data_IF_336785676237
#
_entry.id   IF_336785676237
#
_cell.length_a   1.000
_cell.length_b   1.000
_cell.length_c   1.000
_cell.angle_alpha   90.00
_cell.angle_beta   90.00
_cell.angle_gamma   90.00
#
_symmetry.space_group_name_H-M   'P 1'
#
loop_
_entity.id
_entity.type
_entity.pdbx_description
1 polymer ?
#
# COMPACT_ATOMS: atom_id res chain seq x y z
N UNK A 1 14.54 -5.34 -5.70
CA UNK A 1 15.23 -5.93 -4.38
C UNK A 1 15.30 -5.44 -3.18
N UNK A 2 14.22 -6.09 -2.53
CA UNK A 2 14.11 -5.94 -1.23
C UNK A 2 15.86 -6.53 -0.46
N UNK A 3 16.08 -7.83 -1.47
CA UNK A 3 16.72 -8.71 -0.96
C UNK A 3 17.88 -8.86 -2.43
N UNK A 4 18.86 -7.85 -2.21
CA UNK A 4 20.20 -8.16 -2.93
C UNK A 4 20.80 -8.62 -1.32
N UNK A 5 21.07 -9.95 -1.30
CA UNK A 5 21.52 -10.65 -0.41
C UNK A 5 23.24 -10.22 0.37
N UNK A 6 23.61 -9.47 -0.14
CA UNK A 6 24.93 -8.77 0.14
C UNK A 6 24.63 -7.01 1.21
N UNK A 7 23.15 -6.86 0.82
CA UNK A 7 22.89 -5.19 1.62
C UNK A 7 21.96 -6.09 2.82
N UNK A 8 21.29 -7.21 2.78
CA UNK A 8 20.36 -7.19 3.78
C UNK A 8 20.91 -7.92 5.23
N UNK A 9 22.11 -7.88 5.36
CA UNK A 9 22.99 -8.08 6.31
C UNK A 9 23.34 -7.17 6.84
N UNK A 10 22.68 -5.67 6.62
CA UNK A 10 23.19 -4.53 7.31
C UNK A 10 21.53 -4.08 8.18
N UNK A 11 22.07 -3.88 9.69
CA UNK A 11 21.03 -4.01 10.86
C UNK A 11 20.05 -2.83 10.30
N UNK A 12 20.39 -1.92 9.65
CA UNK A 12 19.65 -1.25 9.63
C UNK A 12 18.21 -1.38 8.32
N UNK A 13 18.78 -2.33 7.36
CA UNK A 13 17.56 -2.64 6.55
C UNK A 13 16.88 -3.49 7.39
N UNK A 14 17.17 -4.52 7.72
CA UNK A 14 16.43 -5.87 8.60
C UNK A 14 15.24 -5.03 9.71
N UNK A 15 15.81 -3.71 10.58
CA UNK A 15 15.39 -3.11 11.26
C UNK A 15 13.91 -2.30 10.52
N UNK A 16 14.33 -1.52 9.27
CA UNK A 16 13.29 -0.93 8.21
C UNK A 16 12.36 -2.00 7.84
N UNK A 17 12.64 -3.01 7.19
CA UNK A 17 11.82 -4.46 6.70
C UNK A 17 11.41 -4.51 7.99
N UNK A 18 11.77 -4.89 8.64
CA UNK A 18 10.69 -5.42 10.57
C UNK A 18 9.27 -4.41 10.78
N UNK A 19 9.99 -3.12 10.83
CA UNK A 19 8.75 -2.05 10.63
C UNK A 19 7.71 -2.22 9.58
N UNK A 20 8.31 -2.24 8.32
CA UNK A 20 7.37 -2.26 7.27
C UNK A 20 6.54 -3.65 7.26
N UNK A 21 7.23 -5.00 7.58
CA UNK A 21 5.93 -6.31 7.47
C UNK A 21 5.39 -5.98 8.66
N UNK A 22 4.81 -5.05 9.74
CA UNK A 22 4.09 -5.10 10.84
C UNK A 22 2.82 -4.39 10.06
N UNK A 23 2.95 -3.54 8.86
CA UNK A 23 1.50 -2.91 8.10
C UNK A 23 1.03 -3.71 7.51
N UNK A 24 1.35 -5.28 6.90
CA UNK A 24 0.38 -6.17 6.57
C UNK A 24 -0.42 -7.19 7.59
N UNK A 25 -0.25 -6.84 9.05
CA UNK A 25 -1.09 -7.55 9.86
C UNK A 25 -2.42 -7.06 9.35
N UNK A 26 -3.53 -7.70 9.40
CA UNK A 26 -4.87 -7.39 9.34
C UNK A 26 -5.54 -7.07 10.67
N UNK A 27 -5.94 -5.70 10.67
CA UNK A 27 -6.86 -4.75 11.75
C UNK A 27 -8.02 -6.21 12.06
N UNK A 28 -8.35 -6.52 12.91
CA UNK A 28 -8.84 -7.82 13.16
C UNK A 28 -9.94 -7.24 14.29
N UNK A 29 -10.07 -5.71 14.30
CA UNK A 29 -10.42 -4.69 15.51
C UNK A 29 -12.41 -4.84 14.67
N UNK A 30 -11.81 -4.67 13.08
CA UNK A 30 -13.28 -4.55 12.16
C UNK A 30 -14.16 -6.36 12.25
N UNK A 31 -13.45 -7.40 12.92
CA UNK A 31 -14.61 -8.21 13.82
C UNK A 31 -15.16 -7.63 14.69
N UNK A 32 -15.27 -6.93 15.61
CA UNK A 32 -16.10 -6.24 16.47
C UNK A 32 -17.26 -5.30 16.41
N UNK A 33 -16.61 -4.29 15.33
CA UNK A 33 -17.61 -3.13 14.82
C UNK A 33 -18.69 -3.81 14.17
N UNK A 34 -18.88 -4.90 13.82
CA UNK A 34 -20.01 -5.03 12.67
C UNK A 34 -20.72 -6.08 13.61
N UNK A 35 -21.66 -5.54 14.42
CA UNK A 35 -22.86 -6.05 15.48
C UNK A 35 -23.42 -7.59 14.64
N UNK A 36 -22.85 -7.94 13.24
CA UNK A 36 -23.07 -9.46 12.19
C UNK A 36 -21.96 -10.00 12.16
N UNK A 37 -22.20 -11.01 13.03
CA UNK A 37 -21.92 -12.53 13.16
C UNK A 37 -20.60 -12.56 12.06
N UNK A 38 -19.49 -12.33 12.67
CA UNK A 38 -18.39 -13.18 11.53
C UNK A 38 -17.68 -14.12 13.22
N UNK A 39 -18.05 -15.18 12.82
CA UNK A 39 -17.71 -16.29 14.02
C UNK A 39 -16.03 -16.61 13.30
N UNK A 40 -14.59 -16.65 14.46
CA UNK A 40 -13.36 -16.96 15.03
C UNK A 40 -13.68 -18.50 13.75
N UNK A 41 -14.89 -19.46 14.06
CA UNK A 41 -14.61 -21.14 13.63
C UNK A 41 -14.73 -20.52 12.24
N UNK A 42 -15.08 -19.64 11.26
CA UNK A 42 -15.48 -18.97 10.00
C UNK A 42 -13.78 -18.83 9.52
N UNK A 43 -13.60 -17.89 9.97
CA UNK A 43 -12.08 -17.21 9.58
C UNK A 43 -11.33 -18.47 10.03
N UNK A 44 -11.27 -19.10 10.58
CA UNK A 44 -10.52 -20.59 11.48
C UNK A 44 -11.03 -21.70 9.68
N UNK A 45 -11.87 -21.64 9.03
CA UNK A 45 -12.29 -23.04 8.10
C UNK A 45 -11.76 -22.18 6.89
N UNK A 46 -11.62 -20.88 7.04
CA UNK A 46 -10.95 -20.28 5.17
C UNK A 46 -9.39 -20.05 5.51
N UNK A 47 -9.00 -20.02 6.81
CA UNK A 47 -7.57 -20.11 6.66
C UNK A 47 -6.96 -21.92 7.05
N UNK A 48 -7.50 -22.35 6.75
CA UNK A 48 -7.20 -24.58 6.54
C UNK A 48 -6.82 -24.33 5.35
N UNK A 49 -5.75 -25.21 5.06
CA UNK A 49 -5.51 -25.47 3.97
C UNK A 49 -6.72 -25.71 3.11
N UNK A 50 -7.90 -26.51 3.34
CA UNK A 50 -8.90 -26.57 2.15
C UNK A 50 -9.49 -24.88 2.46
N UNK A 51 -9.87 -24.27 3.42
CA UNK A 51 -10.05 -23.30 2.89
C UNK A 51 -9.50 -21.96 2.16
N UNK A 52 -8.02 -22.19 1.89
CA UNK A 52 -7.11 -21.36 1.08
C UNK A 52 -7.28 -22.28 0.08
N UNK A 53 -7.44 -23.46 -0.33
CA UNK A 53 -7.55 -24.29 -1.81
C UNK A 53 -8.87 -23.69 -2.00
N UNK A 54 -10.42 -23.58 -1.49
CA UNK A 54 -11.34 -23.07 -1.82
C UNK A 54 -11.02 -21.51 -2.24
N UNK A 55 -10.47 -21.00 -1.40
CA UNK A 55 -10.76 -18.90 -1.93
C UNK A 55 -9.99 -19.10 -3.29
N UNK A 56 -8.84 -20.02 -3.62
CA UNK A 56 -7.89 -20.23 -4.70
C UNK A 56 -8.42 -20.63 -5.92
N UNK A 57 -9.17 -21.63 -5.92
CA UNK A 57 -10.01 -21.97 -6.65
C UNK A 57 -11.40 -21.55 -7.26
N UNK A 58 -11.98 -20.55 -6.43
CA UNK A 58 -13.17 -19.84 -6.56
C UNK A 58 -12.41 -17.81 -7.47
N UNK A 59 -11.12 -17.72 -7.32
CA UNK A 59 -10.55 -16.39 -7.59
C UNK A 59 -9.97 -17.27 -9.02
N UNK A 60 -9.73 -18.42 -9.30
CA UNK A 60 -8.93 -18.62 -10.75
C UNK A 60 -9.42 -18.34 -11.43
N UNK A 61 -10.32 -18.13 -12.01
CA UNK A 61 -11.24 -17.88 -13.36
C UNK A 61 -11.42 -16.20 -13.40
N UNK A 62 -11.80 -15.84 -12.02
CA UNK A 62 -12.38 -13.93 -11.69
C UNK A 62 -11.56 -13.14 -11.77
N UNK A 63 -10.13 -13.80 -11.49
CA UNK A 63 -8.68 -12.90 -11.47
C UNK A 63 -8.32 -12.08 -12.71
N UNK A 64 -8.26 -12.96 -13.66
CA UNK A 64 -8.63 -12.57 -15.59
C UNK A 64 -9.28 -11.70 -15.69
N UNK A 65 -10.97 -12.27 -15.42
CA UNK A 65 -11.60 -10.92 -15.67
C UNK A 65 -12.05 -9.78 -15.44
N UNK A 66 -11.54 -9.76 -13.95
CA UNK A 66 -11.18 -8.68 -12.70
C UNK A 66 -10.27 -7.67 -13.24
N UNK A 67 -9.20 -8.55 -13.70
CA UNK A 67 -8.07 -7.59 -14.18
C UNK A 67 -8.14 -7.07 -15.41
N UNK A 68 -8.91 -7.59 -16.47
CA UNK A 68 -9.32 -7.46 -17.75
C UNK A 68 -10.32 -5.80 -17.65
N UNK A 69 -11.38 -6.01 -16.47
CA UNK A 69 -12.09 -5.53 -16.18
C UNK A 69 -11.64 -3.72 -15.64
N UNK A 70 -10.78 -4.06 -14.75
CA UNK A 70 -9.51 -2.91 -14.42
C UNK A 70 -9.12 -2.09 -15.52
N UNK A 71 -8.39 -3.05 -16.14
CA UNK A 71 -8.13 -2.48 -17.25
C UNK A 71 -8.70 -1.37 -18.16
N UNK A 72 -9.67 -1.83 -18.49
CA UNK A 72 -11.12 -1.12 -18.93
C UNK A 72 -11.85 0.14 -18.00
N UNK A 73 -11.71 0.27 -16.94
CA UNK A 73 -12.05 1.00 -15.98
C UNK A 73 -10.18 1.75 -15.73
N UNK A 74 -9.26 2.12 -15.88
CA UNK A 74 -8.17 2.37 -16.33
C UNK A 74 -8.09 3.19 -17.05
N UNK A 75 -7.95 2.79 -18.31
CA UNK A 75 -8.35 3.16 -19.80
C UNK A 75 -9.53 4.41 -19.77
N UNK A 76 -10.88 4.01 -19.24
CA UNK A 76 -11.32 5.41 -19.29
C UNK A 76 -11.05 6.39 -18.17
N UNK A 77 -10.62 5.94 -17.06
CA UNK A 77 -10.29 7.05 -16.32
C UNK A 77 -8.76 7.53 -17.01
N UNK A 78 -8.25 7.27 -18.04
CA UNK A 78 -7.03 8.14 -18.72
C UNK A 78 -7.59 8.96 -19.84
N UNK A 79 -8.98 8.12 -20.32
CA UNK A 79 -9.18 8.43 -21.63
C UNK A 79 -9.43 9.89 -22.21
N UNK A 80 -8.97 11.02 -20.99
CA UNK A 80 -8.92 12.45 -21.47
C UNK A 80 -7.08 13.04 -21.64
N UNK A 81 -6.50 12.05 -21.42
CA UNK A 81 -4.97 12.09 -21.63
C UNK A 81 -4.62 11.08 -22.72
N UNK A 82 -4.28 12.19 -24.42
CA UNK A 82 -4.27 11.34 -25.13
C UNK A 82 -2.60 10.71 -25.18
N UNK A 83 -2.60 9.54 -25.44
CA UNK A 83 -1.35 8.79 -25.62
C UNK A 83 -0.79 8.06 -24.03
N UNK A 84 -1.65 8.17 -22.97
CA UNK A 84 -0.33 7.22 -21.78
C UNK A 84 -0.36 6.30 -21.97
N UNK A 85 -1.06 5.17 -22.38
CA UNK A 85 -0.76 4.09 -22.88
C UNK A 85 -1.89 3.71 -24.21
N UNK A 86 -1.21 2.92 -24.83
CA UNK A 86 -2.05 2.18 -26.44
C UNK A 86 -2.88 0.89 -25.83
N UNK A 87 -3.82 0.29 -26.80
CA UNK A 87 -4.58 -0.57 -26.36
C UNK A 87 -3.43 -1.55 -26.07
N UNK A 88 -2.66 -2.09 -27.25
CA UNK A 88 -1.87 -3.18 -26.88
C UNK A 88 -1.18 -3.52 -25.64
N UNK A 89 -0.78 -2.07 -25.41
CA UNK A 89 -0.03 -1.78 -23.45
C UNK A 89 -0.78 -1.93 -22.92
N UNK A 90 -2.10 -1.82 -22.85
CA UNK A 90 -3.41 -1.53 -21.51
C UNK A 90 -3.39 -2.81 -21.48
N UNK A 91 -3.58 -4.07 -22.42
CA UNK A 91 -3.86 -5.40 -22.76
C UNK A 91 -2.42 -5.87 -22.01
N UNK A 92 -1.35 -5.39 -22.02
CA UNK A 92 -0.49 -6.71 -21.86
C UNK A 92 0.51 -6.03 -20.30
N UNK A 93 -0.35 -4.41 -20.14
CA UNK A 93 -0.23 -4.56 -18.25
C UNK A 93 -1.33 -5.17 -17.65
N UNK A 94 -2.68 -5.51 -18.37
CA UNK A 94 -3.93 -6.27 -17.72
C UNK A 94 -3.29 -7.55 -17.26
N UNK A 95 -2.56 -7.94 -18.43
CA UNK A 95 -2.56 -9.72 -18.65
C UNK A 95 -1.23 -9.74 -17.17
N UNK A 96 -0.20 -8.76 -17.31
CA UNK A 96 0.88 -8.84 -16.78
C UNK A 96 0.26 -8.65 -14.91
N UNK A 97 -0.85 -7.88 -14.61
CA UNK A 97 -1.61 -8.09 -13.27
C UNK A 97 -2.14 -9.26 -12.76
N UNK A 98 -2.77 -9.47 -13.77
CA UNK A 98 -3.04 -10.89 -13.68
C UNK A 98 -2.28 -11.96 -12.98
N UNK A 99 -1.07 -12.23 -14.16
CA UNK A 99 0.23 -12.89 -13.68
C UNK A 99 0.40 -12.70 -12.17
N UNK A 100 0.62 -11.24 -11.48
CA UNK A 100 1.30 -11.18 -10.25
C UNK A 100 -0.02 -11.32 -9.02
N UNK A 101 -1.26 -11.40 -9.28
CA UNK A 101 -2.22 -11.67 -8.20
C UNK A 101 -2.47 -13.41 -8.51
N UNK A 102 -1.89 -14.37 -9.52
CA UNK A 102 -2.22 -15.54 -9.92
C UNK A 102 -0.98 -16.02 -8.63
N UNK A 103 0.42 -15.36 -9.39
CA UNK A 103 1.49 -15.88 -7.96
C UNK A 103 1.39 -15.37 -7.05
N UNK A 104 0.35 -14.58 -6.36
CA UNK A 104 0.03 -14.07 -4.71
C UNK A 104 -0.90 -15.37 -4.52
N UNK A 105 -1.75 -15.66 -5.57
CA UNK A 105 -2.44 -16.90 -4.74
C UNK A 105 -1.74 -18.10 -4.59
N UNK A 106 -0.95 -18.44 -5.30
CA UNK A 106 -0.25 -19.90 -5.33
C UNK A 106 0.59 -19.64 -3.68
N UNK A 107 1.32 -18.97 -3.57
CA UNK A 107 1.88 -18.60 -2.60
C UNK A 107 0.47 -18.31 -0.90
N UNK A 108 -0.42 -17.64 -1.33
CA UNK A 108 -1.43 -18.04 -0.43
C UNK A 108 -1.92 -19.05 -0.40
N UNK A 109 -2.07 -20.01 -0.82
CA UNK A 109 -2.55 -21.17 -1.44
C UNK A 109 -1.26 -21.96 -0.26
N UNK A 110 -0.30 -21.91 -0.65
CA UNK A 110 0.98 -23.13 0.12
C UNK A 110 0.82 -22.57 1.67
N UNK A 111 0.21 -21.64 2.01
CA UNK A 111 0.23 -21.77 3.90
C UNK A 111 -0.54 -22.51 4.50
N UNK A 112 -0.21 -23.61 5.50
CA UNK A 112 -0.72 -24.42 5.83
C UNK A 112 -0.59 -24.37 7.54
N UNK A 113 -1.54 -23.41 8.30
CA UNK A 113 -1.46 -23.26 9.58
C UNK A 113 -1.44 -24.70 10.39
N UNK A 114 -0.66 -24.66 11.45
CA UNK A 114 -0.23 -25.59 12.53
C UNK A 114 -1.48 -26.35 13.00
N UNK A 115 -1.81 -27.45 12.57
CA UNK A 115 -3.45 -28.27 12.90
C UNK A 115 -3.50 -28.46 14.49
N UNK A 116 -2.38 -28.67 15.47
CA UNK A 116 -2.69 -28.99 16.77
C UNK A 116 -2.67 -27.58 17.45
N UNK A 117 -2.52 -26.10 16.76
CA UNK A 117 -2.54 -25.05 17.21
C UNK A 117 -3.93 -24.29 16.92
N UNK A 118 -4.49 -24.98 15.50
CA UNK A 118 -5.99 -24.69 15.22
C UNK A 118 -6.84 -25.56 16.03
N UNK A 119 -6.40 -26.67 16.50
CA UNK A 119 -7.30 -27.73 17.16
C UNK A 119 -7.82 -26.80 19.11
N UNK A 120 -6.37 -26.37 19.40
CA UNK A 120 -6.41 -25.63 20.47
C UNK A 120 -6.94 -24.43 20.62
N UNK A 121 -7.29 -23.43 19.37
CA UNK A 121 -7.84 -22.60 18.62
C UNK A 121 -9.75 -23.54 19.29
N UNK A 122 -9.55 -23.98 18.06
CA UNK A 122 -11.16 -24.59 18.28
C UNK A 122 -11.66 -24.94 19.55
N UNK A 123 -10.93 -25.56 20.48
CA UNK A 123 -11.28 -26.06 21.86
C UNK A 123 -11.60 -25.47 23.07
N UNK A 124 -11.31 -23.88 22.74
CA UNK A 124 -11.64 -22.93 23.40
C UNK A 124 -10.98 -22.86 24.53
N UNK A 125 -9.93 -23.33 24.93
CA UNK A 125 -8.91 -23.39 25.48
C UNK A 125 -7.80 -21.70 25.08
N UNK A 126 -8.88 -20.89 26.30
CA UNK A 126 -8.35 -19.81 27.01
C UNK A 126 -7.62 -18.54 26.17
N UNK A 127 -8.25 -18.18 24.79
CA UNK A 127 -7.66 -17.28 23.82
C UNK A 127 -8.30 -16.03 23.32
N UNK A 128 -8.31 -14.93 24.80
CA UNK A 128 -9.60 -13.63 24.45
C UNK A 128 -8.65 -13.29 23.32
N UNK A 129 -8.81 -13.54 21.99
CA UNK A 129 -8.87 -12.74 21.11
C UNK A 129 -9.32 -11.32 20.48
N UNK A 130 -10.34 -10.79 21.09
CA UNK A 130 -10.59 -9.53 21.43
C UNK A 130 -9.14 -8.96 22.59
N UNK A 131 -8.32 -9.32 23.32
CA UNK A 131 -7.62 -8.46 23.83
C UNK A 131 -6.35 -9.06 23.29
N UNK A 132 -6.14 -9.98 22.86
CA UNK A 132 -5.21 -10.14 22.09
C UNK A 132 -4.75 -10.72 20.97
N UNK A 133 -5.52 -9.85 19.67
CA UNK A 133 -5.33 -9.70 18.49
C UNK A 133 -4.23 -8.55 18.14
N UNK A 134 -3.61 -8.12 18.88
CA UNK A 134 -2.14 -7.49 18.21
C UNK A 134 -1.28 -8.56 18.58
N UNK A 135 -1.13 -9.74 18.99
CA UNK A 135 -0.42 -10.74 19.62
C UNK A 135 0.36 -11.60 18.37
N UNK A 136 1.69 -11.62 18.69
CA UNK A 136 2.49 -12.23 17.23
C UNK A 136 1.74 -13.38 17.22
N UNK A 137 1.46 -14.14 18.41
CA UNK A 137 0.73 -15.59 18.08
C UNK A 137 -0.42 -15.63 17.03
N UNK A 138 -1.07 -14.28 16.74
CA UNK A 138 -2.14 -13.99 15.96
C UNK A 138 -1.95 -14.37 14.56
N UNK A 139 -0.67 -13.59 14.27
CA UNK A 139 0.11 -14.22 13.03
C UNK A 139 0.30 -15.59 12.67
N UNK A 140 1.03 -16.07 13.75
CA UNK A 140 1.60 -17.84 13.34
C UNK A 140 0.62 -18.47 13.68
N UNK A 141 -0.98 -18.08 14.18
CA UNK A 141 -1.79 -19.26 14.32
C UNK A 141 -2.90 -19.04 12.85
N UNK A 142 -2.67 -17.96 12.31
CA UNK A 142 -3.35 -17.72 10.76
C UNK A 142 -2.48 -17.78 9.74
N UNK A 143 -1.41 -17.90 10.02
CA UNK A 143 0.15 -17.65 8.93
C UNK A 143 -0.29 -16.67 7.83
N UNK A 144 -0.55 -15.53 8.75
CA UNK A 144 -0.33 -14.22 7.65
C UNK A 144 0.85 -14.80 6.86
N UNK A 145 1.13 -13.56 5.83
CA UNK A 145 2.49 -13.63 4.82
C UNK A 145 3.56 -13.30 5.57
N UNK A 146 4.67 -14.23 5.52
CA UNK A 146 6.18 -13.87 5.71
C UNK A 146 6.42 -13.32 4.55
N UNK A 147 6.50 -11.91 4.66
CA UNK A 147 6.57 -10.70 3.53
C UNK A 147 7.92 -10.88 2.90
N UNK A 148 8.96 -11.58 3.74
CA UNK A 148 10.45 -11.85 3.03
C UNK A 148 10.08 -12.56 1.68
N UNK A 149 9.45 -13.78 2.12
CA UNK A 149 9.02 -14.57 1.32
C UNK A 149 7.89 -14.10 0.18
N UNK A 150 7.28 -13.44 0.48
CA UNK A 150 6.39 -12.50 -0.76
C UNK A 150 7.18 -11.72 -1.39
N UNK A 151 8.37 -10.74 -1.06
CA UNK A 151 8.81 -10.38 -1.58
C UNK A 151 9.49 -10.77 -2.25
N UNK A 152 10.82 -12.07 -2.16
CA UNK A 152 11.88 -12.77 -2.58
C UNK A 152 11.23 -13.35 -3.89
N UNK A 153 9.63 -14.03 -3.72
CA UNK A 153 8.88 -14.84 -4.83
C UNK A 153 8.17 -13.64 -5.86
N UNK A 154 7.69 -12.64 -5.75
CA UNK A 154 7.21 -11.57 -6.55
C UNK A 154 8.30 -10.16 -7.08
N UNK A 155 9.10 -10.97 -6.32
CA UNK A 155 10.65 -9.79 -7.24
C UNK A 155 10.58 -9.96 -8.80
N UNK A 156 11.31 -10.96 -9.02
CA UNK A 156 11.15 -11.44 -10.95
C UNK A 156 10.28 -10.99 -11.17
N UNK A 157 8.91 -10.84 -10.95
CA UNK A 157 7.57 -10.52 -11.92
C UNK A 157 7.59 -8.89 -11.59
N UNK A 158 7.82 -8.76 -10.36
CA UNK A 158 7.63 -7.21 -10.28
C UNK A 158 8.94 -6.13 -10.87
N UNK A 159 9.88 -6.79 -10.81
CA UNK A 159 11.22 -6.47 -12.19
C UNK A 159 10.49 -6.21 -13.08
N UNK A 160 10.29 -7.23 -14.27
CA UNK A 160 9.89 -7.00 -15.61
C UNK A 160 8.92 -5.61 -15.77
N UNK A 161 7.82 -5.54 -14.98
CA UNK A 161 7.22 -4.45 -15.12
C UNK A 161 8.01 -3.05 -14.82
N UNK A 162 8.55 -3.16 -13.66
CA UNK A 162 9.56 -2.14 -13.56
C UNK A 162 10.44 -1.74 -14.89
N UNK A 163 11.07 -2.80 -15.39
CA UNK A 163 11.91 -2.47 -16.52
C UNK A 163 11.32 -2.00 -18.19
N UNK A 164 10.13 -2.67 -18.60
CA UNK A 164 9.22 -2.20 -19.00
C UNK A 164 7.93 -1.49 -19.55
N UNK A 165 7.57 -0.30 -18.02
CA UNK A 165 6.74 0.17 -18.10
C UNK A 165 6.54 1.51 -17.31
N UNK A 166 7.63 0.99 -16.12
CA UNK A 166 8.45 2.22 -14.90
C UNK A 166 9.67 3.04 -15.42
N UNK A 167 10.19 2.34 -16.16
CA UNK A 167 11.80 2.67 -16.81
C UNK A 167 11.31 3.09 -18.51
N UNK A 168 10.27 3.15 -18.86
CA UNK A 168 9.60 3.59 -20.25
C UNK A 168 10.11 4.71 -20.17
N UNK A 169 10.18 5.28 -21.35
CA UNK A 169 10.36 6.81 -21.48
C UNK A 169 9.13 7.82 -20.86
N UNK A 170 7.89 7.02 -21.10
CA UNK A 170 6.88 7.87 -20.69
C UNK A 170 6.38 7.74 -18.88
N UNK A 171 6.57 8.32 -18.21
CA UNK A 171 6.20 8.14 -16.75
C UNK A 171 5.10 8.28 -16.15
N UNK A 172 4.27 8.92 -17.09
CA UNK A 172 2.51 8.79 -17.25
C UNK A 172 2.40 7.34 -17.52
N UNK A 173 2.97 6.39 -17.74
CA UNK A 173 2.94 4.81 -17.70
C UNK A 173 2.44 3.72 -15.99
N UNK A 174 3.68 4.76 -15.37
CA UNK A 174 3.22 4.38 -13.69
C UNK A 174 2.05 4.77 -13.23
N UNK A 175 0.90 6.27 -13.61
CA UNK A 175 -0.35 6.56 -12.87
C UNK A 175 -1.21 5.35 -13.77
N UNK A 176 -1.12 4.45 -14.68
CA UNK A 176 -1.55 3.86 -15.35
C UNK A 176 -1.65 2.35 -14.69
N UNK A 177 0.11 1.86 -14.65
CA UNK A 177 0.16 0.60 -13.98
C UNK A 177 -0.52 0.17 -12.40
N UNK A 178 -0.17 1.59 -11.79
CA UNK A 178 -0.65 1.79 -9.84
C UNK A 178 -2.20 1.56 -10.52
N UNK A 179 -3.00 2.16 -10.86
CA UNK A 179 -4.34 2.61 -10.96
C UNK A 179 -4.51 1.05 -10.79
N UNK A 180 -4.06 0.33 -12.12
CA UNK A 180 -4.78 -1.27 -12.58
C UNK A 180 -4.67 -1.61 -11.54
N UNK A 181 -3.41 -1.80 -10.99
CA UNK A 181 -3.05 -2.50 -9.34
C UNK A 181 -4.43 -2.62 -8.47
N UNK A 182 -4.85 -1.39 -8.33
CA UNK A 182 -5.64 -0.71 -7.38
C UNK A 182 -7.22 -0.68 -7.76
N UNK A 183 -7.63 -0.82 -8.91
CA UNK A 183 -8.82 -1.85 -9.46
C UNK A 183 -9.16 -2.96 -9.49
N UNK A 184 -7.91 -3.69 -9.58
CA UNK A 184 -7.86 -5.29 -9.94
C UNK A 184 -8.12 -5.60 -8.70
N UNK A 185 -7.33 -5.27 -7.41
CA UNK A 185 -7.52 -5.77 -6.27
C UNK A 185 -8.99 -5.44 -5.69
N UNK A 186 -9.73 -4.26 -5.62
CA UNK A 186 -10.41 -3.36 -5.13
C UNK A 186 -11.96 -4.74 -6.09
N UNK A 187 -11.12 -4.96 -7.21
CA UNK A 187 -12.47 -5.69 -7.92
C UNK A 187 -12.38 -7.29 -7.45
N UNK A 188 -11.35 -8.16 -7.10
CA UNK A 188 -11.28 -8.93 -6.89
C UNK A 188 -11.47 -9.22 -5.24
N UNK A 189 -10.96 -7.94 -4.62
CA UNK A 189 -11.65 -8.46 -3.40
C UNK A 189 -13.04 -8.44 -3.05
N UNK A 190 -13.72 -7.84 -3.69
CA UNK A 190 -15.51 -7.44 -4.25
C UNK A 190 -16.05 -8.79 -3.91
N UNK A 191 -14.98 -9.96 -4.36
CA UNK A 191 -15.52 -11.06 -4.77
C UNK A 191 -15.81 -12.13 -3.62
N UNK A 192 -15.32 -12.12 -2.23
CA UNK A 192 -14.78 -12.45 -1.75
C UNK A 192 -15.28 -11.78 -0.02
N UNK A 193 -15.80 -13.30 0.41
CA UNK A 193 -16.86 -12.94 2.11
C UNK A 193 -15.50 -12.74 2.97
N UNK A 194 -15.96 -11.89 4.23
CA UNK A 194 -15.34 -10.53 4.90
C UNK A 194 -14.05 -11.78 5.67
N UNK A 195 -14.21 -13.18 5.73
CA UNK A 195 -12.71 -14.09 6.84
C UNK A 195 -12.20 -14.08 5.10
N UNK A 196 -12.42 -14.78 4.03
CA UNK A 196 -11.48 -14.63 2.44
C UNK A 196 -10.74 -13.07 2.69
N UNK A 197 -11.59 -12.13 2.62
CA UNK A 197 -10.96 -10.89 2.49
C UNK A 197 -9.71 -10.33 3.72
N UNK A 198 -10.34 -10.75 5.10
CA UNK A 198 -8.98 -10.46 6.31
C UNK A 198 -7.67 -11.33 6.02
N UNK A 199 -8.01 -12.24 4.99
CA UNK A 199 -7.21 -13.21 5.31
C UNK A 199 -6.20 -12.43 4.05
N UNK A 200 -6.49 -12.48 2.98
CA UNK A 200 -6.17 -12.21 1.50
C UNK A 200 -5.82 -10.87 1.16
N UNK A 201 -6.44 -9.66 1.65
CA UNK A 201 -5.70 -8.17 1.56
C UNK A 201 -4.98 -8.23 1.83
N UNK A 202 -4.24 -8.82 3.13
CA UNK A 202 -2.91 -8.42 3.29
C UNK A 202 -1.61 -8.80 1.88
N UNK A 203 -1.91 -9.47 1.49
CA UNK A 203 -0.92 -9.97 -0.28
C UNK A 203 -1.53 -9.04 -0.61
N UNK A 204 -2.57 -8.21 -1.03
CA UNK A 204 -2.84 -7.56 -2.36
C UNK A 204 -2.21 -6.22 -2.05
N UNK A 205 -2.61 -5.59 -0.36
CA UNK A 205 -1.87 -4.44 -0.23
C UNK A 205 -0.47 -4.33 -0.35
N UNK A 206 0.22 -5.93 -0.07
CA UNK A 206 2.05 -5.91 0.03
C UNK A 206 2.12 -5.63 -1.91
N UNK A 207 1.32 -6.28 -2.12
CA UNK A 207 1.28 -6.12 -4.02
C UNK A 207 1.12 -4.64 -4.49
N UNK A 208 0.14 -3.94 -4.02
CA UNK A 208 -0.56 -2.30 -4.22
C UNK A 208 1.02 -1.60 -3.87
N UNK A 209 1.35 -1.65 -2.95
CA UNK A 209 2.34 -0.69 -2.06
C UNK A 209 3.69 -0.67 -2.69
N UNK A 210 3.74 -2.26 -3.13
CA UNK A 210 5.64 -2.41 -3.93
C UNK A 210 5.27 -1.90 -5.74
N UNK A 211 4.80 -1.24 -6.56
CA UNK A 211 4.10 -0.73 -7.41
C UNK A 211 4.21 0.53 -7.14
N UNK A 212 3.88 1.33 -5.68
CA UNK A 212 3.24 2.57 -5.45
C UNK A 212 3.77 3.39 -4.97
N UNK A 213 5.01 2.86 -3.86
CA UNK A 213 5.50 2.91 -2.83
C UNK A 213 7.55 2.45 -3.49
N UNK A 214 8.38 3.69 -3.47
CA UNK A 214 9.32 3.03 -3.71
C UNK A 214 10.68 2.19 -2.59
N UNK A 215 9.81 1.21 -2.45
CA UNK A 215 10.15 0.87 -0.99
C UNK A 215 11.42 0.43 -0.97
N UNK A 216 12.17 -0.41 -2.41
CA UNK A 216 13.47 -1.16 -2.47
C UNK A 216 14.41 0.12 -2.03
N UNK A 217 14.09 1.45 -2.91
CA UNK A 217 14.76 2.37 -2.76
C UNK A 217 14.93 3.14 -1.60
N UNK A 218 14.03 3.21 -0.98
CA UNK A 218 14.55 3.74 0.72
C UNK A 218 15.02 2.38 1.35
N UNK A 219 14.39 0.91 1.32
CA UNK A 219 16.04 0.16 2.05
C UNK A 219 17.20 0.26 1.37
N UNK A 220 17.43 0.41 -0.08
CA UNK A 220 18.87 0.61 -0.51
C UNK A 220 19.28 2.12 0.17
N UNK A 221 18.87 3.10 0.23
CA UNK A 221 19.32 4.44 0.91
C UNK A 221 19.29 4.09 2.37
N UNK A 222 18.48 3.55 3.06
CA UNK A 222 18.50 3.34 4.33
C UNK A 222 20.21 2.54 4.57
N UNK A 223 20.58 1.57 3.49
CA UNK A 223 21.90 0.64 3.71
C UNK A 223 22.85 1.50 3.49
N UNK A 224 22.93 2.92 2.79
CA UNK A 224 24.33 3.49 2.84
C UNK A 224 24.23 4.36 4.22
N UNK A 225 23.03 4.52 4.87
CA UNK A 225 23.32 5.07 6.22
C UNK A 225 24.65 4.58 6.96
N UNK A 226 24.94 5.21 8.13
CA UNK A 226 25.23 4.03 9.60
C UNK A 226 24.03 4.48 10.28
N UNK A 227 24.52 3.45 10.96
CA UNK A 227 23.68 2.55 12.18
C UNK A 227 23.00 3.70 13.15
N UNK A 228 23.92 4.81 13.92
CA UNK A 228 23.80 6.28 14.45
C UNK A 228 23.23 7.15 13.77
N UNK A 229 22.66 7.11 12.27
CA UNK A 229 22.76 8.44 11.44
C UNK A 229 21.34 8.85 12.02
N UNK A 230 21.24 10.35 12.36
CA UNK A 230 19.87 10.44 13.00
C UNK A 230 18.97 10.74 11.89
N UNK A 231 18.65 10.94 10.65
CA UNK A 231 17.87 10.67 9.31
C UNK A 231 17.63 9.62 9.82
N UNK A 232 18.09 8.46 9.58
CA UNK A 232 18.01 7.12 9.76
C UNK A 232 16.90 6.95 11.01
N UNK A 233 17.57 7.11 11.95
CA UNK A 233 16.69 7.18 13.37
C UNK A 233 15.10 8.00 13.32
N UNK A 234 15.36 9.12 12.72
CA UNK A 234 13.42 9.47 12.33
C UNK A 234 13.22 8.68 11.31
N UNK A 235 13.45 8.49 10.45
CA UNK A 235 12.42 7.53 9.91
C UNK A 235 12.00 5.72 10.37
N UNK A 236 12.79 5.59 11.26
CA UNK A 236 12.62 4.16 11.89
C UNK A 236 11.76 4.74 13.19
N UNK A 237 11.66 6.11 13.71
CA UNK A 237 10.08 6.22 14.42
C UNK A 237 9.54 6.31 13.29
N UNK A 238 9.39 7.31 13.07
CA UNK A 238 7.83 7.33 12.06
C UNK A 238 7.46 6.54 10.87
N UNK A 239 8.16 5.54 10.58
CA UNK A 239 7.79 4.59 9.35
C UNK A 239 6.65 3.75 10.09
N UNK A 240 6.96 3.04 11.03
CA UNK A 240 5.54 2.14 12.16
C UNK A 240 4.06 3.61 11.95
N UNK A 241 4.72 4.80 12.07
CA UNK A 241 3.62 5.50 12.53
C UNK A 241 2.75 6.17 11.41
N UNK A 242 3.25 5.73 9.81
CA UNK A 242 2.75 6.22 8.84
C UNK A 242 1.29 6.31 8.70
N UNK A 243 0.64 4.71 8.93
CA UNK A 243 -1.01 4.82 8.90
C UNK A 243 -1.58 5.41 9.44
N UNK A 244 -1.11 5.84 11.58
CA UNK A 244 -1.93 6.92 12.03
C UNK A 244 -1.77 8.17 11.56
N UNK A 245 -0.37 8.46 11.26
CA UNK A 245 -0.61 9.69 10.34
C UNK A 245 -1.63 9.98 9.30
N UNK A 246 -1.71 8.61 8.56
CA UNK A 246 -2.64 9.01 7.18
C UNK A 246 -4.19 8.99 7.40
N UNK A 247 -4.39 8.24 8.66
CA UNK A 247 -6.10 8.44 9.21
C UNK A 247 -5.69 9.68 9.86
N UNK A 248 -5.11 10.28 10.29
CA UNK A 248 -5.83 11.27 11.35
C UNK A 248 -5.80 12.35 10.57
N UNK A 249 -4.55 12.57 9.56
CA UNK A 249 -4.56 13.49 8.45
C UNK A 249 -5.87 13.53 7.44
N UNK A 250 -6.38 12.21 7.39
CA UNK A 250 -7.64 12.22 6.43
C UNK A 250 -8.58 12.82 7.71
N UNK A 251 -8.86 12.26 8.43
CA UNK A 251 -10.13 12.33 9.51
C UNK A 251 -10.17 14.18 9.62
N UNK A 252 -9.07 14.94 10.21
CA UNK A 252 -8.70 16.53 10.13
C UNK A 252 -9.15 16.69 8.87
N UNK A 253 -9.37 16.24 7.31
CA UNK A 253 -9.26 16.96 6.23
C UNK A 253 -10.83 16.63 5.90
N UNK A 254 -11.57 15.71 6.43
CA UNK A 254 -12.82 15.51 6.23
C UNK A 254 -13.61 16.19 7.53
N UNK A 255 -13.22 16.86 8.44
CA UNK A 255 -13.56 17.87 9.53
C UNK A 255 -13.62 19.17 8.81
N UNK A 256 -12.72 19.38 8.40
CA UNK A 256 -12.40 20.80 7.75
C UNK A 256 -13.24 21.05 6.46
N UNK A 257 -13.61 20.14 5.61
CA UNK A 257 -13.88 19.92 4.46
C UNK A 257 -15.52 19.24 4.12
N UNK A 258 -16.17 19.33 5.53
CA UNK A 258 -17.66 19.00 5.38
C UNK A 258 -18.30 19.38 3.99
N UNK A 259 -18.42 18.98 2.82
CA UNK A 259 -19.21 19.52 1.91
C UNK A 259 -18.58 19.32 0.41
N UNK A 260 -17.50 18.56 0.98
CA UNK A 260 -16.19 18.51 -0.77
C UNK A 260 -16.55 16.92 -1.21
N UNK A 261 -17.50 16.88 -2.55
CA UNK A 261 -17.36 15.70 -3.42
C UNK A 261 -16.54 16.00 -4.91
N UNK A 262 -16.23 14.38 -4.64
CA UNK A 262 -15.14 14.34 -6.38
C UNK A 262 -16.30 13.45 -6.77
N UNK A 263 -16.06 12.89 -8.00
CA UNK A 263 -16.37 11.84 -8.77
C UNK A 263 -16.82 10.83 -8.64
N UNK A 264 -16.01 10.46 -7.62
CA UNK A 264 -15.92 9.40 -6.74
C UNK A 264 -17.26 8.82 -5.67
N UNK A 265 -17.24 10.49 -5.13
CA UNK A 265 -18.26 10.29 -4.11
C UNK A 265 -18.06 11.51 -3.30
N UNK A 266 -18.59 11.58 -1.83
CA UNK A 266 -18.00 12.75 -0.61
C UNK A 266 -17.21 12.18 -0.32
N UNK A 267 -16.04 12.56 0.74
CA UNK A 267 -14.86 12.47 1.28
C UNK A 267 -15.38 11.19 2.26
N UNK A 268 -16.66 11.14 2.66
CA UNK A 268 -17.16 10.21 3.54
C UNK A 268 -17.33 8.36 2.78
N UNK A 269 -16.92 8.86 1.61
CA UNK A 269 -17.12 7.44 0.77
C UNK A 269 -16.11 6.39 1.28
N UNK A 270 -16.53 4.94 1.67
CA UNK A 270 -15.03 4.38 1.65
C UNK A 270 -14.16 3.98 0.83
N UNK A 271 -14.56 4.19 -0.32
CA UNK A 271 -13.36 4.08 -1.61
C UNK A 271 -12.44 4.99 -1.57
N UNK A 272 -13.12 6.42 -1.48
CA UNK A 272 -12.38 7.60 -1.49
C UNK A 272 -11.50 7.43 -0.15
N UNK A 273 -12.13 7.51 0.78
CA UNK A 273 -11.17 7.21 2.27
C UNK A 273 -10.45 6.20 1.61
N UNK A 274 -10.14 4.95 1.39
CA UNK A 274 -9.19 4.25 1.00
C UNK A 274 -7.96 4.68 0.47
N UNK A 275 -8.54 5.20 -0.87
CA UNK A 275 -7.85 5.59 -1.45
C UNK A 275 -7.09 6.74 -0.98
N UNK A 276 -7.74 7.95 -0.71
CA UNK A 276 -6.86 9.41 0.10
C UNK A 276 -5.57 8.90 1.03
N UNK A 277 -5.86 7.55 2.11
CA UNK A 277 -4.85 7.11 2.76
C UNK A 277 -3.74 6.38 2.03
N UNK A 278 -4.09 5.73 1.47
CA UNK A 278 -3.39 4.86 0.74
C UNK A 278 -2.42 6.13 -0.15
N UNK A 279 -2.51 7.47 -1.05
CA UNK A 279 -2.22 8.20 -1.21
C UNK A 279 -1.09 8.89 0.29
N UNK A 280 -1.59 9.35 0.93
CA UNK A 280 -0.68 10.10 2.06
C UNK A 280 0.08 8.94 2.49
N UNK A 281 0.16 7.79 2.85
CA UNK A 281 1.01 7.11 2.69
C UNK A 281 2.28 6.48 2.10
N UNK A 282 1.88 6.88 0.37
CA UNK A 282 2.58 7.05 -0.84
C UNK A 282 3.44 8.39 -0.61
N UNK A 283 2.95 9.48 -0.12
CA UNK A 283 3.83 10.88 -0.26
C UNK A 283 4.87 10.76 1.18
N UNK A 284 4.50 9.74 2.23
CA UNK A 284 5.17 9.49 3.81
C UNK A 284 6.62 8.65 3.20
N UNK A 285 6.14 7.77 1.92
CA UNK A 285 7.27 6.79 1.64
C UNK A 285 8.38 7.56 1.33
N UNK A 286 7.43 8.66 -0.33
CA UNK A 286 8.59 8.92 -0.95
C UNK A 286 9.62 10.64 0.15
N UNK A 287 8.98 11.13 1.14
CA UNK A 287 9.37 11.79 1.88
C UNK A 287 10.52 10.90 2.84
N UNK A 288 10.39 9.66 3.36
CA UNK A 288 11.60 8.68 3.87
C UNK A 288 12.81 8.64 2.45
N UNK A 289 12.32 8.26 1.42
CA UNK A 289 13.09 8.58 0.47
C UNK A 289 14.12 9.40 0.15
N UNK A 290 13.45 10.60 -0.15
CA UNK A 290 14.02 12.08 -0.08
C UNK A 290 15.28 12.85 1.30
N UNK A 291 14.82 11.88 2.19
CA UNK A 291 15.62 12.33 3.50
C UNK A 291 16.51 11.29 3.52
N UNK A 292 16.45 10.13 2.81
CA UNK A 292 17.29 9.41 3.08
C UNK A 292 18.24 9.43 2.28
N UNK A 293 17.98 10.40 1.31
CA UNK A 293 19.01 10.35 -0.22
C UNK A 293 19.60 11.75 -0.30
N UNK A 294 19.17 12.82 1.11
CA UNK A 294 19.55 13.65 0.71
C UNK A 294 18.76 14.93 -0.50
N UNK A 295 17.99 14.54 -0.48
CA UNK A 295 17.63 15.27 -1.90
C UNK A 295 15.93 14.91 -2.49
N UNK A 296 15.79 16.12 -3.44
CA UNK A 296 13.99 16.33 -3.84
C UNK A 296 13.88 15.52 -4.84
N UNK A 297 14.68 14.35 -5.54
CA UNK A 297 14.73 14.59 -6.78
C UNK A 297 13.59 13.13 -6.94
N UNK A 298 13.25 12.40 -5.99
CA UNK A 298 12.44 11.49 -6.35
C UNK A 298 10.73 11.81 -6.26
N UNK A 299 10.51 12.76 -5.08
CA UNK A 299 9.68 13.72 -5.26
C UNK A 299 9.31 14.56 -6.52
N UNK A 300 10.16 15.38 -7.30
CA UNK A 300 10.25 16.03 -8.33
C UNK A 300 9.75 15.29 -9.84
N UNK A 301 10.32 14.24 -9.35
CA UNK A 301 10.56 13.18 -11.08
C UNK A 301 10.00 12.54 -11.02
N UNK A 302 9.10 11.99 -10.10
CA UNK A 302 8.55 10.68 -9.85
C UNK A 302 6.95 11.04 -9.51
N UNK A 303 7.14 11.58 -8.37
CA UNK A 303 5.71 11.50 -7.33
C UNK A 303 4.96 12.89 -7.82
N UNK A 304 5.66 14.08 -8.24
CA UNK A 304 4.71 14.92 -8.94
C UNK A 304 3.99 14.89 -10.11
N UNK A 305 4.89 14.43 -11.08
CA UNK A 305 4.45 13.65 -12.51
C UNK A 305 3.38 12.61 -12.39
N UNK A 306 3.16 11.66 -11.49
CA UNK A 306 1.88 11.04 -11.02
C UNK A 306 0.55 11.56 -10.51
N UNK A 307 1.34 12.55 -10.00
CA UNK A 307 0.02 13.55 -8.89
C UNK A 307 -0.97 14.07 -10.09
N UNK A 308 0.13 15.11 -10.96
CA UNK A 308 -0.51 15.41 -11.96
C UNK A 308 -1.23 15.10 -13.15
N UNK A 309 -1.11 13.38 -13.46
CA UNK A 309 -1.62 12.87 -14.38
C UNK A 309 -3.05 11.82 -13.56
N UNK A 310 -2.81 11.79 -12.29
CA UNK A 310 -3.97 11.02 -11.69
C UNK A 310 -4.97 12.14 -11.05
N UNK A 311 -4.93 13.27 -10.23
CA UNK A 311 -5.21 13.86 -9.97
C UNK A 311 -6.44 14.42 -10.37
N UNK A 312 -6.57 15.10 -11.70
CA UNK A 312 -7.33 15.95 -12.56
C UNK A 312 -8.44 14.67 -13.19
N UNK A 313 -7.69 13.32 -13.49
CA UNK A 313 -8.54 12.22 -13.82
C UNK A 313 -9.42 12.07 -12.88
N UNK A 314 -9.58 11.98 -11.33
CA UNK A 314 -10.24 11.54 -10.50
C UNK A 314 -11.23 12.75 -9.86
N UNK A 315 -10.93 13.91 -10.42
CA UNK A 315 -11.61 15.36 -10.28
C UNK A 315 -11.25 15.82 -8.44
N UNK A 316 -9.96 15.54 -8.34
CA UNK A 316 -9.38 16.14 -6.93
C UNK A 316 -9.13 17.36 -7.21
N UNK A 317 -9.32 18.24 -6.64
CA UNK A 317 -8.76 19.95 -6.55
C UNK A 317 -7.88 20.09 -5.89
N UNK A 318 -6.77 20.22 -7.03
CA UNK A 318 -5.56 21.12 -6.09
C UNK A 318 -5.38 21.19 -4.49
N UNK A 319 -6.35 22.85 -4.51
CA UNK A 319 -6.92 23.42 -2.99
C UNK A 319 -6.68 21.78 -2.15
N UNK A 320 -7.67 21.30 -2.11
CA UNK A 320 -7.35 19.96 -1.26
C UNK A 320 -6.31 19.02 -1.41
N UNK A 321 -5.97 19.09 -2.16
CA UNK A 321 -4.52 18.23 -2.45
C UNK A 321 -3.39 19.08 -1.25
N UNK A 322 -2.96 20.46 -1.71
CA UNK A 322 -2.60 21.08 -1.11
C UNK A 322 -2.93 21.17 0.57
N UNK A 323 -4.27 21.54 0.84
CA UNK A 323 -4.38 21.59 2.14
C UNK A 323 -4.49 20.00 2.79
N UNK A 324 -4.05 19.03 2.27
CA UNK A 324 -4.35 17.98 2.90
C UNK A 324 -2.64 17.22 3.10
N UNK A 325 -1.57 18.01 2.19
CA UNK A 325 -0.17 17.92 2.11
C UNK A 325 0.32 18.97 3.59
N UNK A 326 -0.42 20.21 3.41
CA UNK A 326 -0.18 21.13 4.99
C UNK A 326 -0.42 19.96 5.84
N UNK A 327 -1.54 19.50 5.89
CA UNK A 327 -2.47 18.80 7.43
C UNK A 327 -0.79 17.22 7.49
N UNK A 328 -0.98 16.88 6.94
CA UNK A 328 0.47 16.15 7.13
C UNK A 328 1.29 16.91 7.37
N UNK A 329 2.74 17.60 6.77
CA UNK A 329 3.18 18.34 7.32
C UNK A 329 3.41 18.54 8.83
N UNK A 330 2.32 19.19 8.93
CA UNK A 330 1.88 19.57 10.51
C UNK A 330 1.47 18.35 11.49
N UNK A 331 0.95 17.06 10.62
CA UNK A 331 0.75 15.78 11.71
C UNK A 331 2.31 15.43 11.66
N UNK A 332 3.33 15.54 10.47
CA UNK A 332 4.49 14.81 11.05
C UNK A 332 5.50 15.70 11.98
N UNK A 333 5.40 17.29 11.98
CA UNK A 333 6.12 18.24 12.66
C UNK A 333 5.45 17.68 14.10
N UNK A 334 4.16 17.47 14.65
CA UNK A 334 4.17 17.45 15.71
C UNK A 334 4.13 15.93 16.68
N UNK A 335 5.06 15.23 15.66
CA UNK A 335 5.41 13.80 16.06
C UNK A 335 6.93 13.62 16.04
N UNK A 336 7.57 15.17 15.95
CA UNK A 336 9.04 14.70 16.12
C UNK A 336 9.78 15.86 16.73
N UNK A 337 10.78 15.55 17.52
CA UNK A 337 11.16 16.37 19.01
C UNK A 337 11.35 17.61 18.34
N UNK A 338 11.61 18.39 18.92
CA UNK A 338 12.11 20.04 18.32
C UNK A 338 13.69 19.89 17.64
N UNK A 339 14.28 19.19 18.09
CA UNK A 339 15.78 19.36 17.90
C UNK A 339 15.80 18.39 16.48
N UNK A 340 14.73 17.67 16.22
CA UNK A 340 15.26 16.61 15.35
C UNK A 340 14.36 17.36 13.82
N UNK A 341 13.78 18.10 13.98
CA UNK A 341 12.77 19.29 13.07
C UNK A 341 13.47 18.95 11.61
N UNK A 342 14.44 20.00 11.68
CA UNK A 342 15.90 20.11 11.15
C UNK A 342 16.24 19.29 10.26
N UNK A 343 15.93 17.74 10.17
CA UNK A 343 16.50 16.59 9.61
C UNK A 343 15.01 16.36 8.35
N UNK A 344 14.18 16.96 8.96
CA UNK A 344 12.80 16.62 7.97
C UNK A 344 12.38 17.68 7.22
N UNK A 345 12.42 19.25 7.74
CA UNK A 345 12.01 20.39 7.45
C UNK A 345 12.54 20.74 5.77
N UNK A 346 13.58 20.42 5.31
CA UNK A 346 13.72 20.61 3.73
C UNK A 346 13.00 20.16 2.94
N UNK A 347 12.65 18.63 3.30
CA UNK A 347 11.67 17.66 2.55
C UNK A 347 10.50 18.00 2.76
N UNK A 348 9.95 18.80 3.71
CA UNK A 348 8.31 19.17 4.06
C UNK A 348 8.07 19.94 3.22
N UNK A 349 9.12 20.79 3.84
CA UNK A 349 9.26 22.40 2.83
C UNK A 349 9.07 22.56 1.43
N UNK A 350 10.26 21.69 0.83
CA UNK A 350 10.44 21.32 -0.65
C UNK A 350 9.04 20.59 -1.06
N UNK A 351 7.98 20.03 -0.53
CA UNK A 351 7.24 19.05 -0.75
C UNK A 351 6.06 20.09 -1.07
N UNK A 352 5.60 20.74 -0.32
CA UNK A 352 4.70 22.36 -0.07
C UNK A 352 4.54 23.17 -1.20
N UNK A 353 6.30 23.64 -1.77
CA UNK A 353 6.33 24.39 -2.68
C UNK A 353 6.08 23.90 -3.91
N UNK A 354 6.57 22.80 -4.30
CA UNK A 354 6.05 21.85 -5.04
C UNK A 354 4.86 21.09 -5.82
N UNK A 355 3.82 21.78 -4.76
CA UNK A 355 2.55 21.13 -4.62
C UNK A 355 1.92 22.45 -4.84
N UNK A 356 2.36 23.91 -4.38
CA UNK A 356 1.54 25.00 -4.29
C UNK A 356 1.32 25.57 -5.24
N UNK A 357 0.32 26.01 -5.66
CA UNK A 357 -0.20 27.19 -6.71
C UNK A 357 0.05 25.99 -8.43
N UNK A 358 -0.56 24.97 -7.99
CA UNK A 358 -0.46 23.59 -9.27
C UNK A 358 -1.68 23.90 -10.05
N UNK A 359 -3.16 25.02 -9.38
CA UNK A 359 -3.39 25.03 -10.47
C UNK A 359 -3.21 26.05 -11.42
N UNK A 360 -2.23 26.94 -10.93
CA UNK A 360 -1.70 28.14 -11.64
C UNK A 360 -0.99 27.82 -12.86
N UNK A 361 -0.25 27.05 -12.24
CA UNK A 361 1.34 26.16 -12.95
C UNK A 361 0.69 25.17 -13.91
N UNK A 362 -0.36 24.86 -13.94
CA UNK A 362 -0.78 23.56 -14.87
C UNK A 362 -1.60 23.97 -15.99
N UNK A 363 -2.04 25.59 -16.08
CA UNK A 363 -2.61 26.43 -17.05
C UNK A 363 -1.31 26.69 -17.87
#
# INVERSE_FOLDING_TARGET
MLINTSRFNKTSVERLVNFWSNRYVPDLSIISKNNDVLKIYDLLDVASRKGRTQTVTKLHRLIQINCECAGIKTDAMFSYIPNVVNLTEAKRIAEFVCSVYQKVLEIYQEQSPNPSLMAAIRLGETINFFTDFSSPWTMVALELPAIEKLATSLEPVLRQIREQHISAKDRRAIGFVTTQFHFSTKLVLNRLTLPEQILLSPYFKFVEEQVSIPWQRICNAAALHDFNSPTLALVEQLLPASQDIAQTVYQRTVELQSGHFSRRGGLDDPGIKASTIRDLEMFQGYLWLCALEGNMTSIEQELLPLCLLVFPSVDVSWKLAEKMLQLLVDELNARIESDQMYLLLPYTQGLLELFSDLEQKAL
#
